data_IF_500393839619
#
_entry.id   IF_500393839619
#
_cell.length_a   1.000
_cell.length_b   1.000
_cell.length_c   1.000
_cell.angle_alpha   90.00
_cell.angle_beta   90.00
_cell.angle_gamma   90.00
#
_symmetry.space_group_name_H-M   'P 1'
#
loop_
_entity.id
_entity.type
_entity.pdbx_description
1 polymer ?
#
# COMPACT_ATOMS: atom_id res chain seq x y z
N UNK A 1 -18.66 1.20 8.15
CA UNK A 1 -17.60 0.57 7.33
C UNK A 1 -16.20 1.64 7.99
N UNK A 2 -15.33 1.17 8.29
CA UNK A 2 -13.92 1.94 8.89
C UNK A 2 -12.99 2.20 6.92
N UNK A 3 -12.80 3.04 6.88
CA UNK A 3 -11.88 3.35 5.51
C UNK A 3 -10.03 3.55 5.88
N UNK A 4 -9.19 3.31 6.08
CA UNK A 4 -8.09 3.93 5.91
C UNK A 4 -6.96 4.55 4.66
N UNK A 5 -6.50 5.22 4.20
CA UNK A 5 -5.82 6.31 3.25
C UNK A 5 -4.56 6.10 3.77
N UNK A 6 -3.50 5.02 3.14
CA UNK A 6 -1.86 4.78 3.51
C UNK A 6 -0.87 5.57 2.51
N UNK A 7 -0.31 6.58 3.19
CA UNK A 7 0.65 7.05 2.68
C UNK A 7 1.72 5.53 1.89
N UNK A 8 2.52 5.30 0.76
CA UNK A 8 2.64 4.10 0.64
C UNK A 8 3.81 4.49 -0.47
N UNK A 9 5.14 4.34 -0.16
CA UNK A 9 6.41 4.68 -0.70
C UNK A 9 6.64 3.21 -1.47
N UNK A 10 6.12 2.35 -0.85
CA UNK A 10 6.89 0.63 -0.89
C UNK A 10 8.30 0.41 0.02
N UNK A 11 8.47 1.54 0.40
CA UNK A 11 9.56 1.07 0.93
C UNK A 11 9.38 0.53 2.37
N UNK A 12 10.18 -0.34 3.74
CA UNK A 12 9.41 -1.37 4.55
C UNK A 12 8.85 -0.66 5.06
N UNK A 13 8.87 0.90 6.05
CA UNK A 13 7.86 1.27 7.21
C UNK A 13 6.28 1.36 6.33
N UNK A 14 6.55 2.02 5.36
CA UNK A 14 5.17 2.00 4.54
C UNK A 14 4.04 0.96 4.09
N UNK A 15 4.98 -0.40 3.75
CA UNK A 15 4.65 -1.49 3.52
C UNK A 15 3.92 -2.23 5.08
N UNK A 16 4.45 -1.96 5.91
CA UNK A 16 4.20 -2.49 7.30
C UNK A 16 3.15 -1.74 7.58
N UNK A 17 2.72 -0.46 6.96
CA UNK A 17 2.04 -0.28 7.65
C UNK A 17 0.35 -0.31 6.74
N UNK A 18 0.74 -0.42 5.57
CA UNK A 18 -0.62 -1.51 4.67
C UNK A 18 -1.09 -2.33 4.92
N UNK A 19 -0.16 -3.66 5.37
CA UNK A 19 -0.18 -4.95 5.75
C UNK A 19 -1.27 -4.61 7.34
N UNK A 20 -0.76 -3.62 7.90
CA UNK A 20 -1.18 -3.64 9.19
C UNK A 20 -2.84 -2.53 9.37
N UNK A 21 -3.12 -1.57 8.10
CA UNK A 21 -4.12 -0.85 8.05
C UNK A 21 -5.35 -2.37 7.38
N UNK A 22 -4.44 -3.14 6.50
CA UNK A 22 -5.67 -4.24 5.30
C UNK A 22 -6.14 -5.42 6.24
N UNK A 23 -5.53 -5.13 7.79
CA UNK A 23 -5.90 -6.06 8.79
C UNK A 23 -7.38 -5.63 9.73
N UNK A 24 -6.81 -4.24 9.80
CA UNK A 24 -8.00 -3.85 10.86
C UNK A 24 -8.76 -2.80 9.96
N UNK A 25 -9.17 -2.15 9.08
CA UNK A 25 -9.81 -1.91 8.23
C UNK A 25 -10.83 -2.15 6.98
N UNK A 26 -12.12 -1.98 6.65
CA UNK A 26 -12.78 -2.77 5.59
C UNK A 26 -12.21 -2.29 4.05
N UNK A 27 -11.85 -1.14 3.91
CA UNK A 27 -11.04 -0.61 2.61
C UNK A 27 -9.91 0.35 2.85
N UNK A 28 -8.83 0.33 1.98
CA UNK A 28 -7.61 0.40 2.23
C UNK A 28 -7.44 1.54 0.74
N UNK A 29 -7.15 2.57 0.58
CA UNK A 29 -6.66 3.15 -0.37
C UNK A 29 -4.88 3.84 0.29
N UNK A 30 -4.21 4.00 -1.21
CA UNK A 30 -2.94 3.99 -1.39
C UNK A 30 -2.37 5.26 -2.05
N UNK A 31 -1.88 6.17 -1.36
CA UNK A 31 -1.04 7.59 -2.08
C UNK A 31 0.17 7.35 -2.30
N UNK A 32 0.68 8.16 -3.29
CA UNK A 32 2.09 8.00 -3.47
C UNK A 32 2.46 9.75 -3.62
N UNK A 33 3.82 9.84 -3.64
CA UNK A 33 3.88 11.61 -3.72
C UNK A 33 5.01 11.13 -4.68
N UNK A 34 5.37 11.40 -5.74
CA UNK A 34 6.22 11.57 -6.87
C UNK A 34 6.74 13.23 -6.64
N UNK A 35 7.63 13.91 -5.87
CA UNK A 35 8.51 15.23 -5.83
C UNK A 35 9.60 15.13 -5.83
N UNK A 36 10.45 14.06 -6.59
CA UNK A 36 12.00 14.48 -7.07
C UNK A 36 12.54 13.78 -5.67
N UNK A 37 12.50 12.92 -4.65
CA UNK A 37 13.06 12.40 -3.72
C UNK A 37 14.01 11.39 -4.51
N UNK A 38 15.12 11.57 -3.66
CA UNK A 38 16.65 10.76 -3.31
C UNK A 38 16.30 9.17 -3.93
N UNK A 39 15.24 8.40 -3.12
CA UNK A 39 14.92 7.31 -3.95
C UNK A 39 13.94 6.97 -4.56
N UNK A 40 13.70 7.26 -5.76
CA UNK A 40 12.92 7.34 -6.93
C UNK A 40 12.42 5.67 -7.07
N UNK A 41 13.81 4.96 -7.18
CA UNK A 41 13.48 3.45 -6.93
C UNK A 41 11.80 2.52 -6.10
N UNK A 42 12.04 3.26 -4.82
CA UNK A 42 10.79 3.10 -3.97
C UNK A 42 9.67 3.53 -4.72
N UNK A 43 9.53 4.56 -5.28
CA UNK A 43 8.06 4.62 -6.29
C UNK A 43 7.95 3.83 -7.32
N UNK A 44 9.41 3.16 -8.04
CA UNK A 44 9.15 2.40 -9.48
C UNK A 44 9.17 0.87 -8.68
N UNK A 45 9.30 0.70 -7.30
CA UNK A 45 8.52 -0.80 -7.18
C UNK A 45 7.31 -0.83 -6.33
N UNK A 46 6.35 0.65 -6.44
CA UNK A 46 5.54 0.93 -5.24
C UNK A 46 4.17 -0.35 -6.22
N UNK A 47 4.22 -0.64 -7.67
CA UNK A 47 2.82 -1.29 -7.95
C UNK A 47 3.53 -2.67 -8.10
N UNK A 48 4.42 -3.43 -8.30
CA UNK A 48 4.92 -4.55 -7.84
C UNK A 48 5.14 -4.97 -6.41
N UNK A 49 5.12 -4.04 -4.93
CA UNK A 49 4.78 -4.77 -3.95
C UNK A 49 3.37 -4.50 -3.35
N UNK A 50 2.59 -3.21 -3.97
CA UNK A 50 1.13 -3.43 -3.87
C UNK A 50 0.21 -4.99 -4.03
N UNK A 51 0.74 -5.33 -5.61
CA UNK A 51 0.37 -6.74 -5.81
C UNK A 51 0.70 -7.95 -5.11
N UNK A 52 2.02 -7.28 -4.36
CA UNK A 52 2.78 -8.65 -4.13
C UNK A 52 1.67 -8.65 -2.42
N UNK A 53 1.43 -7.64 -1.81
CA UNK A 53 1.03 -7.68 -0.08
C UNK A 53 -0.28 -7.97 -0.57
N UNK A 54 -1.51 -7.66 -1.95
CA UNK A 54 -2.59 -7.79 -1.79
C UNK A 54 -2.73 -9.61 -2.43
N UNK A 55 -2.20 -10.14 -2.79
CA UNK A 55 -1.76 -11.41 -2.97
C UNK A 55 -1.19 -12.04 -1.56
N UNK A 56 -0.55 -11.70 -0.73
CA UNK A 56 -0.32 -12.46 0.60
C UNK A 56 -1.96 -13.11 1.11
N UNK A 57 -2.77 -12.64 1.03
CA UNK A 57 -3.95 -12.82 1.77
C UNK A 57 -5.81 -12.42 0.62
N UNK A 58 -6.09 -13.34 0.67
CA UNK A 58 -7.44 -12.84 -0.44
C UNK A 58 -8.32 -12.22 0.12
N UNK A 59 -7.98 -11.89 1.40
CA UNK A 59 -9.31 -10.82 2.06
C UNK A 59 -8.63 -9.36 1.84
N UNK A 60 -7.22 -9.22 1.49
CA UNK A 60 -6.53 -8.35 1.41
C UNK A 60 -6.83 -8.12 -0.06
N UNK A 61 -6.87 -8.65 -0.98
CA UNK A 61 -7.23 -8.04 -2.36
C UNK A 61 -8.34 -7.37 -2.15
N UNK A 62 -9.69 -8.05 -1.86
CA UNK A 62 -10.83 -7.38 -1.63
C UNK A 62 -10.70 -6.04 -1.13
N UNK A 63 -10.09 -5.62 -0.38
CA UNK A 63 -9.93 -4.74 1.36
C UNK A 63 -8.96 -3.31 0.23
N UNK A 64 -7.95 -3.56 -0.61
CA UNK A 64 -7.59 -2.65 -1.20
C UNK A 64 -8.04 -2.14 -2.36
N UNK A 65 -8.21 -0.67 -2.43
CA UNK A 65 -8.62 0.01 -3.45
C UNK A 65 -7.82 0.11 -4.68
N UNK A 66 -7.75 0.67 -5.78
CA UNK A 66 -7.46 0.72 -6.91
C UNK A 66 -5.97 1.46 -6.71
N UNK A 67 -5.18 1.75 -7.87
CA UNK A 67 -3.64 2.43 -7.50
C UNK A 67 -3.55 3.27 -8.56
#
# INVERSE_FOLDING_TARGET
MSTALVLFSAGQDSATCLAWALSGFERVETIGFAYGQRHAVELEQRPILRDAIAALRPEWAARLGED
#
